data_IF_083555352738
#
_entry.id   IF_083555352738
#
_cell.length_a   1.000
_cell.length_b   1.000
_cell.length_c   1.000
_cell.angle_alpha   90.00
_cell.angle_beta   90.00
_cell.angle_gamma   90.00
#
_symmetry.space_group_name_H-M   'P 1'
#
loop_
_entity.id
_entity.type
_entity.pdbx_description
1 polymer ?
#
# COMPACT_ATOMS: atom_id res chain seq x y z
N UNK A 1 -12.80 -64.18 10.22
CA UNK A 1 -11.22 -63.73 10.22
C UNK A 1 -12.01 -62.06 10.02
N UNK A 2 -11.78 -60.91 10.93
CA UNK A 2 -12.20 -59.99 11.32
C UNK A 2 -11.13 -58.82 10.09
N UNK A 3 -11.43 -58.38 9.61
CA UNK A 3 -10.90 -57.29 8.61
C UNK A 3 -10.90 -56.37 9.55
N UNK A 4 -8.90 -55.88 9.52
CA UNK A 4 -8.74 -54.77 10.46
C UNK A 4 -8.97 -53.61 9.48
N UNK A 5 -9.49 -52.83 10.03
CA UNK A 5 -10.08 -51.54 9.01
C UNK A 5 -8.77 -50.71 9.37
N UNK A 6 -8.53 -50.15 8.10
CA UNK A 6 -7.54 -49.15 7.49
C UNK A 6 -7.75 -47.72 8.21
N UNK A 7 -6.63 -47.33 9.35
CA UNK A 7 -7.15 -46.15 10.13
C UNK A 7 -7.25 -44.96 8.85
N UNK A 8 -8.69 -44.56 8.85
CA UNK A 8 -8.58 -43.17 8.12
C UNK A 8 -8.59 -41.89 8.50
N UNK A 9 -7.25 -41.19 7.80
CA UNK A 9 -6.77 -40.33 8.27
C UNK A 9 -7.89 -38.81 7.82
N UNK A 10 -8.42 -37.96 8.48
CA UNK A 10 -9.40 -36.99 7.83
C UNK A 10 -8.56 -35.88 8.11
N UNK A 11 -7.96 -35.00 7.30
CA UNK A 11 -7.14 -34.03 7.02
C UNK A 11 -7.75 -32.88 7.32
N UNK A 12 -8.60 -32.14 7.90
CA UNK A 12 -9.31 -30.97 8.06
C UNK A 12 -8.32 -29.50 8.19
N UNK A 13 -8.78 -28.87 6.76
CA UNK A 13 -7.67 -27.69 6.07
C UNK A 13 -9.04 -26.66 7.29
N UNK A 14 -8.60 -26.31 7.95
CA UNK A 14 -9.43 -25.24 8.48
C UNK A 14 -8.86 -23.60 7.77
N UNK A 15 -10.15 -23.20 7.50
CA UNK A 15 -10.19 -21.86 6.19
C UNK A 15 -9.41 -20.72 6.77
N UNK A 16 -9.55 -20.83 8.30
CA UNK A 16 -8.70 -20.19 8.70
C UNK A 16 -6.84 -19.92 8.16
N UNK A 17 -6.54 -21.26 8.21
CA UNK A 17 -4.99 -21.60 7.24
C UNK A 17 -5.06 -20.94 6.17
N UNK A 18 -5.81 -21.46 5.68
CA UNK A 18 -5.70 -21.23 3.97
C UNK A 18 -5.76 -19.19 3.87
N UNK A 19 -6.70 -18.53 4.58
CA UNK A 19 -6.82 -17.10 4.56
C UNK A 19 -5.69 -16.54 5.11
N UNK A 20 -4.79 -17.24 6.34
CA UNK A 20 -3.62 -16.65 6.29
C UNK A 20 -2.50 -17.11 5.84
N UNK A 21 -2.25 -18.02 4.69
CA UNK A 21 -1.57 -18.44 3.90
C UNK A 21 -1.70 -17.40 3.02
N UNK A 22 -2.88 -17.29 2.22
CA UNK A 22 -3.43 -16.21 1.21
C UNK A 22 -2.77 -15.14 1.68
N UNK A 23 -3.45 -14.64 2.72
CA UNK A 23 -2.80 -12.98 2.99
C UNK A 23 -1.29 -12.70 3.72
N UNK A 24 -0.20 -13.81 3.70
CA UNK A 24 1.37 -13.92 3.80
C UNK A 24 1.80 -13.58 2.86
N UNK A 25 1.06 -13.80 1.12
CA UNK A 25 1.61 -13.87 -0.10
C UNK A 25 1.27 -12.46 -0.39
N UNK A 26 -0.17 -11.63 -0.01
CA UNK A 26 -0.23 -10.58 -0.10
C UNK A 26 0.98 -9.26 0.24
N UNK A 27 1.18 -8.19 -0.25
CA UNK A 27 2.27 -7.26 -0.13
C UNK A 27 1.55 -6.50 0.75
N UNK A 28 2.22 -5.63 1.51
CA UNK A 28 2.29 -4.83 2.47
C UNK A 28 2.69 -3.77 2.04
N UNK A 29 1.11 -2.46 1.48
CA UNK A 29 1.29 -0.98 1.19
C UNK A 29 1.57 0.18 2.07
N UNK A 30 2.58 0.86 2.02
CA UNK A 30 2.60 2.17 2.54
C UNK A 30 2.15 3.26 1.36
N UNK A 31 1.08 3.90 2.05
CA UNK A 31 0.29 5.03 1.89
C UNK A 31 0.65 6.45 2.14
N UNK A 32 1.56 7.53 1.61
CA UNK A 32 1.90 8.69 1.95
C UNK A 32 0.66 9.66 1.96
N UNK A 33 0.17 10.56 2.60
CA UNK A 33 -0.67 11.56 2.24
C UNK A 33 -0.45 13.02 3.22
N UNK A 34 -0.85 13.49 2.62
CA UNK A 34 -1.34 14.67 3.19
C UNK A 34 -2.39 15.24 4.05
N UNK A 35 -2.28 14.72 5.62
CA UNK A 35 -3.54 14.44 6.22
C UNK A 35 -3.74 15.12 7.75
N UNK A 36 -4.00 16.44 7.96
CA UNK A 36 -3.83 17.46 9.14
C UNK A 36 -4.75 16.79 10.05
N UNK A 37 -5.59 15.64 9.59
CA UNK A 37 -6.34 15.36 10.92
C UNK A 37 -5.33 13.88 11.56
N UNK A 38 -4.61 13.46 10.95
CA UNK A 38 -3.82 12.48 11.53
C UNK A 38 -3.11 12.85 12.74
N UNK A 39 -3.62 12.31 13.73
CA UNK A 39 -2.64 12.62 15.45
C UNK A 39 -1.26 12.33 15.20
N UNK A 40 -1.07 10.77 14.66
CA UNK A 40 -0.02 10.22 14.54
C UNK A 40 0.79 10.54 12.84
N UNK A 41 2.16 10.41 13.18
CA UNK A 41 2.57 10.18 12.07
C UNK A 41 3.06 9.01 10.91
N UNK A 42 2.61 7.71 11.98
CA UNK A 42 2.60 6.66 11.48
C UNK A 42 1.66 5.60 12.16
N UNK A 43 0.60 5.53 11.26
CA UNK A 43 -0.86 4.37 11.19
C UNK A 43 -0.70 3.49 10.41
N UNK A 44 -1.08 1.72 11.15
CA UNK A 44 -1.18 0.61 10.58
C UNK A 44 -2.73 0.39 10.54
N UNK A 45 -3.09 -0.30 9.55
CA UNK A 45 -4.50 -1.26 9.43
C UNK A 45 -4.39 -2.60 8.96
N UNK A 46 -4.97 -3.26 9.50
CA UNK A 46 -5.09 -4.75 9.26
C UNK A 46 -6.08 -4.63 8.26
N UNK A 47 -7.12 -4.47 8.23
CA UNK A 47 -8.82 -3.91 7.35
C UNK A 47 -8.82 -2.71 7.35
N UNK A 48 -10.06 -2.81 6.28
CA UNK A 48 -10.58 -1.60 6.10
C UNK A 48 -11.42 -0.99 7.01
N UNK A 49 -12.10 -1.88 8.04
CA UNK A 49 -13.02 -2.07 8.91
C UNK A 49 -12.38 -1.37 10.38
N UNK A 50 -11.12 -1.60 10.37
CA UNK A 50 -10.37 -0.33 11.56
C UNK A 50 -10.12 0.86 11.21
N UNK A 51 -10.50 1.42 9.81
CA UNK A 51 -10.40 2.94 9.70
C UNK A 51 -11.79 3.49 10.47
N UNK A 52 -11.48 4.46 11.22
CA UNK A 52 -12.48 5.09 11.69
C UNK A 52 -12.42 6.34 11.16
N UNK A 53 -13.54 6.93 10.15
CA UNK A 53 -14.08 8.35 9.92
C UNK A 53 -13.72 9.46 10.30
N UNK A 54 -13.69 9.26 11.80
CA UNK A 54 -13.34 10.71 12.75
C UNK A 54 -11.46 10.80 13.06
N UNK A 55 -10.36 9.71 12.68
CA UNK A 55 -9.20 9.87 12.16
C UNK A 55 -8.55 10.12 11.16
N UNK A 56 -9.36 10.46 10.43
CA UNK A 56 -8.71 10.23 8.47
C UNK A 56 -10.07 11.75 7.75
N UNK A 57 -8.93 12.43 6.95
CA UNK A 57 -10.00 13.01 6.58
C UNK A 57 -10.76 12.27 5.20
N UNK A 58 -11.98 12.79 4.34
CA UNK A 58 -12.81 11.79 4.02
C UNK A 58 -11.94 11.41 2.38
N UNK A 59 -11.34 12.34 1.85
CA UNK A 59 -10.02 11.83 0.75
C UNK A 59 -9.16 10.84 1.15
N UNK A 60 -8.35 11.09 2.46
CA UNK A 60 -7.51 9.41 2.83
C UNK A 60 -8.29 8.35 2.79
N UNK A 61 -9.52 8.71 3.71
CA UNK A 61 -11.01 7.37 3.61
C UNK A 61 -10.42 7.07 2.43
N UNK A 62 -11.21 7.61 1.31
CA UNK A 62 -11.48 7.13 0.15
C UNK A 62 -10.17 6.43 -0.43
N UNK A 63 -9.00 6.92 -0.38
CA UNK A 63 -7.63 6.57 -0.88
C UNK A 63 -7.78 5.12 -0.47
N UNK A 64 -7.73 5.22 0.95
CA UNK A 64 -7.58 3.66 2.25
C UNK A 64 -8.48 2.94 1.67
N UNK A 65 -9.83 3.12 1.30
CA UNK A 65 -11.16 2.00 0.64
C UNK A 65 -10.42 1.27 -0.43
N UNK A 66 -10.00 2.59 -2.05
CA UNK A 66 -8.80 1.92 -2.79
C UNK A 66 -8.09 1.09 -2.61
N UNK A 67 -7.15 1.22 -1.77
CA UNK A 67 -6.27 0.69 -1.36
C UNK A 67 -6.31 -0.82 -1.22
N UNK A 68 -7.57 -1.25 -0.31
CA UNK A 68 -7.84 -2.18 0.58
C UNK A 68 -8.45 -2.81 -0.66
N UNK A 69 -9.34 -2.60 -1.52
CA UNK A 69 -9.62 -2.97 -2.84
C UNK A 69 -8.47 -4.23 -3.52
N UNK A 70 -7.05 -3.59 -3.60
CA UNK A 70 -6.20 -4.18 -4.01
C UNK A 70 -5.79 -5.48 -2.96
N UNK A 71 -6.57 -5.95 -1.64
CA UNK A 71 -6.29 -7.17 -0.81
C UNK A 71 -4.61 -7.00 -0.34
N UNK A 72 -4.27 -5.79 0.19
CA UNK A 72 -2.94 -5.50 0.85
C UNK A 72 -2.73 -6.57 2.37
N UNK A 73 -1.59 -7.27 2.69
CA UNK A 73 -2.19 -7.76 3.93
C UNK A 73 -2.32 -6.81 4.95
N UNK A 74 -1.68 -5.49 4.83
CA UNK A 74 -2.13 -4.45 5.76
C UNK A 74 -1.59 -2.76 4.78
N UNK A 75 -2.19 -1.84 5.08
CA UNK A 75 -2.05 -0.53 4.48
C UNK A 75 -1.19 -0.03 6.07
N UNK A 76 -0.14 0.61 5.95
CA UNK A 76 0.62 1.31 6.73
C UNK A 76 0.23 3.00 6.21
N UNK A 77 -0.48 3.60 6.73
CA UNK A 77 -0.68 5.25 6.52
C UNK A 77 0.18 6.08 6.95
N UNK A 78 0.81 6.75 6.03
CA UNK A 78 2.27 7.75 6.53
C UNK A 78 2.00 9.05 6.46
N UNK A 79 1.90 9.99 7.67
CA UNK A 79 1.66 11.36 7.49
C UNK A 79 2.78 12.05 6.68
N UNK A 80 2.39 12.88 5.29
CA UNK A 80 3.87 13.62 4.68
C UNK A 80 3.94 15.05 5.62
N UNK A 81 5.68 14.63 6.11
CA UNK A 81 6.03 15.72 6.75
C UNK A 81 6.19 17.33 5.56
N UNK A 82 6.26 18.50 6.32
CA UNK A 82 6.69 18.86 5.63
C UNK A 82 8.01 19.03 4.52
N UNK A 83 8.99 19.02 5.34
CA UNK A 83 10.22 18.28 4.69
C UNK A 83 10.25 16.74 3.96
N UNK A 84 10.26 16.64 2.82
CA UNK A 84 10.06 15.07 2.36
C UNK A 84 11.40 14.43 2.84
N UNK A 85 12.72 14.93 3.32
CA UNK A 85 13.53 14.12 4.26
C UNK A 85 13.75 13.47 5.48
N UNK A 86 12.22 13.96 5.82
CA UNK A 86 11.54 13.72 7.35
C UNK A 86 10.96 12.43 7.13
N UNK A 87 10.25 12.62 6.02
CA UNK A 87 8.73 11.95 5.53
C UNK A 87 9.95 10.49 4.88
N UNK A 88 10.99 10.44 4.39
CA UNK A 88 12.02 9.17 4.00
C UNK A 88 12.96 8.94 5.24
N UNK A 89 12.48 9.47 6.34
CA UNK A 89 13.31 9.43 7.61
C UNK A 89 12.50 8.54 8.03
N UNK A 90 10.99 8.33 8.14
CA UNK A 90 10.08 7.60 8.71
C UNK A 90 10.27 6.51 7.82
N UNK A 91 10.03 6.39 6.63
CA UNK A 91 9.90 5.26 5.54
C UNK A 91 10.80 4.26 5.74
N UNK A 92 12.12 4.82 6.44
CA UNK A 92 13.63 3.71 7.09
C UNK A 92 13.54 2.74 7.95
N UNK A 93 12.74 3.70 8.48
CA UNK A 93 11.66 2.06 9.64
C UNK A 93 11.06 1.77 9.74
N UNK A 94 10.28 1.30 8.42
CA UNK A 94 9.17 0.68 8.01
C UNK A 94 9.22 -0.60 7.19
N UNK A 95 8.66 -1.53 6.68
CA UNK A 95 8.66 -2.93 6.03
C UNK A 95 7.53 -2.63 5.31
N UNK A 96 7.62 -2.49 3.92
CA UNK A 96 6.48 -2.59 3.16
C UNK A 96 6.96 -3.40 1.30
N UNK A 97 6.32 -3.23 0.90
CA UNK A 97 6.64 -4.03 -0.31
C UNK A 97 5.71 -2.81 -1.27
N UNK A 98 4.94 -2.33 -1.60
CA UNK A 98 4.58 -1.05 -2.34
C UNK A 98 4.77 0.08 -1.51
N UNK A 99 4.86 1.35 -2.46
CA UNK A 99 4.77 3.04 -1.99
C UNK A 99 3.94 3.59 -2.76
N UNK A 100 2.60 4.50 -2.25
CA UNK A 100 1.67 4.78 -3.14
C UNK A 100 2.13 6.66 -1.77
N UNK A 101 2.40 7.41 -3.00
CA UNK A 101 2.58 8.88 -2.75
C UNK A 101 1.67 9.80 -4.13
N UNK A 102 0.27 10.05 -3.50
CA UNK A 102 -0.38 10.87 -4.73
C UNK A 102 0.58 12.04 -4.95
N UNK A 103 0.58 12.71 -3.59
CA UNK A 103 0.80 14.53 -3.72
C UNK A 103 2.03 14.46 -3.88
N UNK A 104 3.38 13.65 -4.70
CA UNK A 104 4.86 13.64 -4.66
C UNK A 104 4.48 14.53 -5.61
N UNK A 105 5.49 16.06 -5.34
CA UNK A 105 5.70 16.58 -6.51
C UNK A 105 7.31 15.92 -7.07
N UNK A 106 8.43 16.29 -8.24
CA UNK A 106 9.13 16.20 -8.62
C UNK A 106 10.58 15.52 -7.58
N UNK A 107 10.55 16.81 -6.86
CA UNK A 107 11.73 16.39 -6.03
C UNK A 107 11.39 15.54 -4.63
N UNK A 108 10.23 14.95 -4.47
CA UNK A 108 9.53 14.09 -3.65
C UNK A 108 9.93 12.41 -4.09
N UNK A 109 9.56 12.55 -5.39
CA UNK A 109 9.50 11.41 -6.63
C UNK A 109 10.69 10.99 -6.74
N UNK A 110 12.15 12.21 -6.63
CA UNK A 110 13.18 11.78 -6.67
C UNK A 110 13.94 11.42 -5.49
N UNK A 111 13.38 11.93 -4.37
CA UNK A 111 13.73 11.64 -2.98
C UNK A 111 13.53 10.14 -2.88
N UNK A 112 12.41 9.58 -3.24
CA UNK A 112 12.10 8.40 -2.91
C UNK A 112 12.38 7.03 -3.61
N UNK A 113 12.56 7.72 -5.41
CA UNK A 113 13.31 7.03 -5.69
C UNK A 113 15.19 6.54 -5.37
N UNK A 114 15.59 7.84 -5.11
CA UNK A 114 17.07 7.76 -4.30
C UNK A 114 16.67 6.66 -2.95
N UNK A 115 16.15 6.69 -2.11
CA UNK A 115 15.79 6.01 -1.10
C UNK A 115 15.66 4.88 -1.36
N UNK A 116 14.99 4.26 -2.62
CA UNK A 116 14.66 3.03 -2.57
C UNK A 116 15.79 1.92 -3.12
N UNK A 117 16.39 3.08 -4.01
CA UNK A 117 17.92 2.59 -4.75
C UNK A 117 18.91 2.16 -3.43
N UNK A 118 19.04 3.29 -2.83
CA UNK A 118 20.07 3.82 -1.81
C UNK A 118 19.83 1.71 -0.66
N UNK A 119 18.31 2.09 -0.35
CA UNK A 119 18.15 0.85 0.49
C UNK A 119 18.42 -0.44 0.19
N UNK A 120 18.33 -0.83 -1.41
CA UNK A 120 18.35 -2.07 -1.90
C UNK A 120 19.85 -2.29 -1.50
N UNK A 121 20.53 -1.69 -2.10
CA UNK A 121 22.11 -1.72 -1.83
C UNK A 121 22.29 -2.43 -0.54
N UNK A 122 21.77 -1.63 0.43
CA UNK A 122 22.38 -1.58 1.92
C UNK A 122 21.63 -2.48 2.81
N UNK A 123 20.11 -3.26 2.92
CA UNK A 123 19.54 -3.75 3.52
C UNK A 123 18.57 -4.87 2.95
N UNK A 124 18.82 -5.20 1.50
CA UNK A 124 17.80 -6.08 0.94
C UNK A 124 16.26 -5.74 1.17
N UNK A 125 15.94 -4.64 1.13
CA UNK A 125 14.53 -4.08 1.26
C UNK A 125 14.22 -3.77 -0.19
N UNK A 126 12.48 -4.52 -0.11
CA UNK A 126 12.01 -5.10 -1.88
C UNK A 126 11.35 -4.32 -1.91
N UNK A 127 11.33 -2.70 -1.83
CA UNK A 127 10.07 -1.75 -2.17
C UNK A 127 10.35 -1.12 -3.63
N UNK A 128 8.49 -1.30 -3.52
CA UNK A 128 8.60 -0.57 -5.10
C UNK A 128 7.70 0.62 -4.41
N UNK A 129 8.06 1.76 -5.55
CA UNK A 129 6.85 3.14 -5.60
C UNK A 129 6.31 3.12 -6.89
N UNK A 130 5.19 3.59 -6.59
CA UNK A 130 4.42 3.87 -7.92
C UNK A 130 3.82 5.53 -7.42
N UNK A 131 4.19 5.61 -9.19
CA UNK A 131 4.00 7.03 -9.26
C UNK A 131 3.31 7.65 -10.73
N UNK A 132 2.71 8.81 -10.69
CA UNK A 132 2.04 8.92 -11.99
C UNK A 132 2.57 10.23 -12.37
N UNK A 133 2.62 9.97 -13.97
CA UNK A 133 3.74 10.67 -14.66
C UNK A 133 5.21 10.87 -14.03
N UNK A 134 6.28 10.49 -13.30
CA UNK A 134 7.04 10.75 -12.71
C UNK A 134 7.88 11.56 -13.48
N UNK A 135 8.51 12.73 -13.39
CA UNK A 135 9.20 13.88 -13.50
C UNK A 135 10.67 13.34 -14.42
N UNK A 136 10.91 11.99 -13.88
CA UNK A 136 12.33 11.48 -14.21
C UNK A 136 12.33 10.43 -15.16
N UNK A 137 12.97 10.67 -16.57
CA UNK A 137 13.47 8.79 -17.33
C UNK A 137 14.22 8.03 -16.99
N UNK A 138 14.28 8.27 -15.76
CA UNK A 138 15.43 7.15 -15.21
C UNK A 138 14.85 5.99 -14.66
N UNK A 139 15.38 4.93 -16.34
CA UNK A 139 14.41 3.49 -15.57
C UNK A 139 14.86 3.01 -14.41
N UNK A 140 14.09 2.90 -13.96
CA UNK A 140 14.15 2.13 -12.32
C UNK A 140 13.40 0.92 -12.07
N UNK A 141 14.05 -0.35 -11.82
CA UNK A 141 12.98 -1.54 -11.28
C UNK A 141 12.69 -1.04 -10.13
N UNK A 142 12.45 -0.22 -9.43
CA UNK A 142 12.29 -0.01 -8.05
C UNK A 142 10.99 1.21 -8.55
N UNK A 143 10.80 1.52 -9.40
CA UNK A 143 9.60 2.49 -9.70
C UNK A 143 8.67 2.32 -10.78
N UNK A 144 7.13 2.04 -10.52
CA UNK A 144 6.21 1.67 -11.42
C UNK A 144 5.32 2.88 -11.77
N UNK A 145 5.39 3.62 -13.01
CA UNK A 145 4.52 4.54 -13.86
C UNK A 145 3.59 4.18 -13.90
N UNK A 146 2.54 5.14 -13.53
CA UNK A 146 1.21 5.36 -14.23
C UNK A 146 1.01 5.92 -15.57
N UNK A 147 0.20 6.27 -16.73
CA UNK A 147 0.34 7.47 -17.45
C UNK A 147 -1.47 6.87 -18.10
N UNK A 148 -1.65 7.94 -18.77
CA UNK A 148 -3.57 7.54 -18.91
C UNK A 148 -4.66 7.02 -18.47
N UNK A 149 -4.42 7.47 -16.78
CA UNK A 149 -5.55 7.12 -15.85
C UNK A 149 -6.71 7.95 -15.77
N UNK A 150 -6.21 9.55 -16.36
CA UNK A 150 -6.82 11.20 -16.28
C UNK A 150 -8.60 10.59 -16.40
N UNK A 151 -9.12 9.62 -17.35
CA UNK A 151 -10.32 9.49 -17.74
C UNK A 151 -11.05 8.31 -17.05
N UNK A 152 -10.40 8.12 -16.26
CA UNK A 152 -10.90 6.44 -15.37
C UNK A 152 -12.10 6.87 -14.73
N UNK A 153 -12.94 6.47 -14.36
CA UNK A 153 -13.96 6.44 -13.15
C UNK A 153 -14.26 5.53 -12.22
N UNK A 154 -13.98 5.52 -11.08
CA UNK A 154 -14.90 4.46 -10.48
C UNK A 154 -16.00 4.15 -9.59
N UNK A 155 -16.16 3.38 -9.43
CA UNK A 155 -17.65 2.71 -8.50
C UNK A 155 -17.87 1.71 -7.56
N UNK A 156 -17.52 2.65 -6.56
CA UNK A 156 -17.63 1.73 -4.97
C UNK A 156 -18.83 1.63 -4.73
N UNK A 157 -19.43 2.70 -4.37
CA UNK A 157 -20.97 2.26 -3.59
C UNK A 157 -22.23 2.85 -4.29
N UNK A 158 -22.21 1.97 -5.75
CA UNK A 158 -23.16 2.60 -6.81
C UNK A 158 -22.99 4.09 -7.03
N UNK A 159 -22.33 4.71 -7.28
CA UNK A 159 -21.89 6.18 -7.86
C UNK A 159 -20.38 6.35 -8.52
N UNK A 160 -20.66 6.38 -9.40
CA UNK A 160 -19.27 6.85 -10.66
C UNK A 160 -18.66 8.33 -9.78
N UNK A 161 -17.36 7.84 -9.31
CA UNK A 161 -16.87 8.91 -8.68
C UNK A 161 -15.49 9.25 -9.82
N UNK A 162 -14.84 10.42 -9.96
CA UNK A 162 -13.55 10.58 -10.57
C UNK A 162 -12.47 10.73 -9.42
N UNK A 163 -11.38 10.36 -10.03
CA UNK A 163 -10.33 10.73 -9.21
C UNK A 163 -9.25 10.86 -9.83
N UNK A 164 -8.11 11.60 -9.48
CA UNK A 164 -6.93 12.18 -10.17
C UNK A 164 -5.97 10.87 -10.72
N UNK A 165 -5.35 10.94 -12.12
CA UNK A 165 -4.58 9.92 -11.87
C UNK A 165 -3.30 9.64 -11.35
N UNK A 166 -3.12 10.81 -10.06
CA UNK A 166 -2.22 10.48 -8.77
C UNK A 166 -3.14 9.83 -8.09
N UNK A 167 -4.00 9.60 -7.82
CA UNK A 167 -5.16 8.77 -6.70
C UNK A 167 -5.03 7.61 -7.12
N UNK A 168 -4.97 7.06 -8.39
CA UNK A 168 -4.92 5.52 -8.77
C UNK A 168 -3.69 4.45 -8.80
N UNK A 169 -2.95 5.80 -8.17
CA UNK A 169 -1.59 4.91 -7.29
C UNK A 169 -1.63 4.02 -5.98
N UNK A 170 -2.79 4.50 -5.86
CA UNK A 170 -3.59 3.81 -3.94
C UNK A 170 -4.03 2.72 -4.73
#
# INVERSE_FOLDING_TARGET
MAGQGQPSFVIEFHRKAVTAITRSQQGIAALVLNDETLSENVKTYATFSDVKTDEVDAKTYKLLQMCFLGGPYKVILIKQQEEITDTVALLKKLRFNYLAMPAADAAGMTAIQDYLEKARKSLDAFGKAIFYKPSTEADSQRIIELDGCENLKLNFTGTEESYTGAEYTC
#
